data_IF_159446680482
#
_entry.id   IF_159446680482
#
_cell.length_a   1.000
_cell.length_b   1.000
_cell.length_c   1.000
_cell.angle_alpha   90.00
_cell.angle_beta   90.00
_cell.angle_gamma   90.00
#
_symmetry.space_group_name_H-M   'P 1'
#
loop_
_entity.id
_entity.type
_entity.pdbx_description
1 polymer ?
#
# COMPACT_ATOMS: atom_id res chain seq x y z
N UNK A 1 -10.77 -11.55 -24.82
CA UNK A 1 -11.35 -12.01 -23.41
C UNK A 1 -9.72 -12.16 -23.19
N UNK A 2 -9.68 -10.85 -21.97
CA UNK A 2 -8.80 -10.30 -21.46
C UNK A 2 -8.25 -11.41 -20.49
N UNK A 3 -7.42 -12.33 -20.22
CA UNK A 3 -7.03 -12.78 -19.32
C UNK A 3 -6.75 -11.96 -17.96
N UNK A 4 -7.61 -11.85 -17.02
CA UNK A 4 -6.75 -11.48 -15.66
C UNK A 4 -6.07 -12.43 -14.99
N UNK A 5 -4.76 -12.02 -15.09
CA UNK A 5 -3.67 -12.69 -14.28
C UNK A 5 -3.93 -12.76 -12.86
N UNK A 6 -4.40 -13.87 -12.40
CA UNK A 6 -4.40 -14.32 -11.03
C UNK A 6 -3.01 -13.83 -10.33
N UNK A 7 -3.41 -12.73 -9.45
CA UNK A 7 -2.42 -12.58 -8.72
C UNK A 7 -2.14 -13.33 -7.55
N UNK A 8 -0.82 -14.01 -7.41
CA UNK A 8 -0.51 -14.94 -6.27
C UNK A 8 -0.33 -14.00 -5.13
N UNK A 9 -1.75 -14.30 -4.34
CA UNK A 9 -1.67 -14.34 -3.03
C UNK A 9 -0.58 -15.05 -1.78
N UNK A 10 0.37 -14.56 -2.18
CA UNK A 10 1.65 -15.18 -1.13
C UNK A 10 1.62 -14.34 -0.17
N UNK A 11 1.11 -15.03 1.51
CA UNK A 11 1.05 -14.64 2.75
C UNK A 11 2.64 -14.74 2.72
N UNK A 12 2.94 -13.56 3.61
CA UNK A 12 4.24 -12.99 3.61
C UNK A 12 4.29 -13.31 5.22
N UNK A 13 5.10 -14.38 6.09
CA UNK A 13 5.05 -13.96 7.34
C UNK A 13 6.81 -13.67 7.94
N UNK A 14 6.60 -12.43 7.75
CA UNK A 14 8.15 -11.43 8.15
C UNK A 14 8.48 -11.66 9.68
N UNK A 15 9.87 -11.72 9.96
CA UNK A 15 10.45 -11.66 10.76
C UNK A 15 10.47 -10.48 11.29
N UNK A 16 10.89 -9.88 12.74
CA UNK A 16 10.89 -8.63 12.96
C UNK A 16 11.23 -8.01 12.11
N UNK A 17 12.69 -8.03 11.68
CA UNK A 17 13.50 -7.13 11.07
C UNK A 17 12.57 -6.79 9.59
N UNK A 18 12.13 -7.68 9.17
CA UNK A 18 11.66 -7.38 7.56
C UNK A 18 10.35 -7.01 8.02
N UNK A 19 9.59 -7.02 9.49
CA UNK A 19 8.11 -6.22 9.30
C UNK A 19 8.57 -4.68 9.62
N UNK A 20 9.48 -4.28 10.34
CA UNK A 20 10.09 -2.96 10.78
C UNK A 20 10.62 -2.22 9.19
N UNK A 21 11.27 -2.99 7.86
CA UNK A 21 11.47 -2.30 6.66
C UNK A 21 10.34 -2.18 5.79
N UNK A 22 9.56 -3.22 6.31
CA UNK A 22 8.09 -3.40 5.51
C UNK A 22 7.32 -2.20 5.98
N UNK A 23 7.53 -1.89 7.30
CA UNK A 23 6.87 -0.54 7.84
C UNK A 23 7.32 0.49 7.25
N UNK A 24 8.51 0.60 7.35
CA UNK A 24 9.16 2.09 7.40
C UNK A 24 8.66 2.41 5.41
N UNK A 25 8.66 1.07 4.50
CA UNK A 25 8.87 1.51 2.89
C UNK A 25 7.46 1.62 3.08
N UNK A 26 6.33 0.96 3.24
CA UNK A 26 5.06 0.57 3.12
C UNK A 26 4.36 1.92 4.09
N UNK A 27 4.41 1.93 5.27
CA UNK A 27 3.36 2.62 6.42
C UNK A 27 3.50 4.55 5.78
N UNK A 28 5.01 4.55 5.67
CA UNK A 28 5.34 6.15 5.14
C UNK A 28 4.36 6.58 3.71
N UNK A 29 4.41 5.81 2.84
CA UNK A 29 3.50 5.74 1.73
C UNK A 29 2.64 5.61 1.19
N UNK A 30 1.67 4.98 2.49
CA UNK A 30 0.24 4.69 2.57
C UNK A 30 -0.17 5.53 3.25
N UNK A 31 0.34 5.87 4.34
CA UNK A 31 -0.10 7.83 5.11
C UNK A 31 0.19 9.00 4.32
N UNK A 32 1.15 8.71 3.75
CA UNK A 32 1.03 9.96 2.44
C UNK A 32 0.13 10.20 1.31
N UNK A 33 -0.04 8.60 0.51
CA UNK A 33 -0.84 8.56 -0.39
C UNK A 33 -2.22 9.20 -0.04
N UNK A 34 -3.07 8.58 1.33
CA UNK A 34 -4.09 9.04 2.15
C UNK A 34 -4.34 9.96 2.12
N UNK A 35 -2.96 10.95 3.03
CA UNK A 35 -3.06 12.28 2.99
C UNK A 35 -3.33 13.07 1.55
N UNK A 36 -3.20 12.71 0.62
CA UNK A 36 -2.77 13.67 -0.65
C UNK A 36 -4.48 13.28 -1.58
N UNK A 37 -4.95 11.94 -1.21
CA UNK A 37 -6.19 11.78 -1.73
C UNK A 37 -7.41 11.84 -0.95
N UNK A 38 -7.32 12.84 0.19
CA UNK A 38 -8.05 13.48 1.23
C UNK A 38 -7.95 14.88 0.83
N UNK A 39 -6.85 15.54 0.62
CA UNK A 39 -6.70 16.85 0.02
C UNK A 39 -7.51 17.03 -1.06
N UNK A 40 -7.27 16.21 -2.06
CA UNK A 40 -7.68 15.61 -3.40
C UNK A 40 -8.99 16.36 -3.22
N UNK A 41 -9.63 15.27 -2.42
CA UNK A 41 -10.87 14.81 -2.56
C UNK A 41 -11.95 16.60 -1.65
N UNK A 42 -11.23 17.09 -1.12
CA UNK A 42 -11.13 18.49 -0.49
C UNK A 42 -11.62 19.55 -1.64
N UNK A 43 -10.05 19.36 -2.43
CA UNK A 43 -9.93 20.21 -2.99
C UNK A 43 -10.67 20.38 -5.06
N UNK A 44 -11.86 19.04 -4.64
CA UNK A 44 -12.86 18.87 -6.23
C UNK A 44 -14.17 18.25 -5.91
N UNK A 45 -14.47 18.76 -4.21
CA UNK A 45 -15.77 18.51 -3.69
C UNK A 45 -16.55 19.99 -4.16
#
# INVERSE_FOLDING_TARGET
MISLRKGSLYRIYPEQDQKQVLEQHFGGVRFLYNKLLHIKSILYS
#
